data_IF_677266237392
#
_entry.id   IF_677266237392
#
_cell.length_a   1.000
_cell.length_b   1.000
_cell.length_c   1.000
_cell.angle_alpha   90.00
_cell.angle_beta   90.00
_cell.angle_gamma   90.00
#
_symmetry.space_group_name_H-M   'P 1'
#
loop_
_entity.id
_entity.type
_entity.pdbx_description
1 polymer ?
#
# COMPACT_ATOMS: atom_id res chain seq x y z
N UNK A 1 -36.43 48.90 -4.05
CA UNK A 1 -37.28 47.71 -4.15
C UNK A 1 -36.56 46.93 -3.38
N UNK A 2 -37.31 46.96 -2.34
CA UNK A 2 -36.53 45.31 -1.38
C UNK A 2 -37.27 44.06 -2.19
N UNK A 3 -36.44 43.21 -2.75
CA UNK A 3 -36.76 42.17 -3.23
C UNK A 3 -37.25 40.82 -1.83
N UNK A 4 -39.01 40.97 -1.38
CA UNK A 4 -39.11 40.11 -0.40
C UNK A 4 -38.22 38.48 -0.90
N UNK A 5 -37.09 37.98 -0.06
CA UNK A 5 -36.62 37.00 -0.03
C UNK A 5 -37.86 36.02 -0.20
N UNK A 6 -38.26 35.35 -1.47
CA UNK A 6 -39.44 34.01 -1.16
C UNK A 6 -38.56 33.09 -0.53
N UNK A 7 -38.84 32.92 0.85
CA UNK A 7 -37.99 31.67 1.70
C UNK A 7 -37.95 30.63 1.15
N UNK A 8 -37.40 30.03 -0.19
CA UNK A 8 -37.55 28.59 -0.27
C UNK A 8 -37.69 27.67 1.00
N UNK A 9 -37.90 26.52 0.91
CA UNK A 9 -38.30 26.23 1.93
C UNK A 9 -36.91 24.87 1.83
N UNK A 10 -36.62 24.68 2.53
CA UNK A 10 -35.25 24.04 2.70
C UNK A 10 -34.00 24.61 2.29
N UNK A 11 -33.70 25.83 1.69
CA UNK A 11 -32.85 26.56 1.20
C UNK A 11 -31.89 26.68 2.22
N UNK A 12 -31.70 27.13 3.73
CA UNK A 12 -31.07 26.79 4.73
C UNK A 12 -30.38 25.70 5.20
N UNK A 13 -30.69 24.46 4.61
CA UNK A 13 -30.08 23.30 4.72
C UNK A 13 -29.03 23.56 3.53
N UNK A 14 -28.66 23.70 3.11
CA UNK A 14 -27.74 23.90 1.25
C UNK A 14 -26.62 25.15 1.62
N UNK A 15 -27.28 25.87 2.42
CA UNK A 15 -26.38 27.42 2.91
C UNK A 15 -26.07 26.85 4.34
N UNK A 16 -25.49 25.99 4.96
CA UNK A 16 -25.49 25.59 6.49
C UNK A 16 -23.91 25.86 6.57
N UNK A 17 -23.04 25.32 4.82
CA UNK A 17 -21.29 24.73 4.86
C UNK A 17 -20.75 26.60 5.71
N UNK A 18 -19.36 26.09 5.64
CA UNK A 18 -18.29 27.39 6.42
C UNK A 18 -18.28 28.12 4.65
N UNK A 19 -18.77 29.30 4.79
CA UNK A 19 -18.36 30.34 4.14
C UNK A 19 -16.98 29.96 3.35
N UNK A 20 -17.24 29.86 2.22
CA UNK A 20 -15.53 30.62 1.14
C UNK A 20 -14.85 31.49 1.65
N UNK A 21 -14.21 31.80 2.39
CA UNK A 21 -13.02 33.02 2.57
C UNK A 21 -12.09 32.49 3.50
N UNK A 22 -11.04 32.09 2.86
CA UNK A 22 -9.85 31.42 3.21
C UNK A 22 -8.92 32.44 3.89
N UNK A 23 -8.22 32.29 4.73
CA UNK A 23 -7.12 33.31 5.27
C UNK A 23 -6.30 33.34 4.70
N UNK A 24 -5.49 34.48 4.35
CA UNK A 24 -4.32 34.76 3.47
C UNK A 24 -3.32 33.91 4.45
N UNK A 25 -2.35 33.33 2.79
CA UNK A 25 -1.38 32.79 3.45
C UNK A 25 0.35 33.58 3.87
N UNK A 26 0.46 33.26 4.94
CA UNK A 26 1.77 33.90 5.93
C UNK A 26 3.28 33.15 6.07
N UNK A 27 4.03 33.79 6.36
CA UNK A 27 5.45 33.09 6.93
C UNK A 27 5.29 31.78 8.68
N UNK A 28 4.08 32.02 8.97
CA UNK A 28 3.77 31.38 9.91
C UNK A 28 2.49 30.61 9.37
N UNK A 29 2.00 30.20 8.50
CA UNK A 29 1.20 29.09 8.18
C UNK A 29 1.55 27.99 7.97
N UNK A 30 0.99 27.16 9.42
CA UNK A 30 1.93 25.78 8.75
C UNK A 30 0.75 24.92 7.93
N UNK A 31 1.22 23.67 7.93
CA UNK A 31 0.84 22.74 7.31
C UNK A 31 -0.53 22.40 7.47
N UNK A 32 -1.45 22.15 8.88
CA UNK A 32 -2.08 21.84 9.04
C UNK A 32 -3.27 23.20 8.61
N UNK A 33 -2.74 24.15 9.31
CA UNK A 33 -3.21 25.46 8.86
C UNK A 33 -3.38 25.63 7.02
N UNK A 34 -2.61 25.30 6.55
CA UNK A 34 -2.68 25.54 4.73
C UNK A 34 -3.92 24.26 4.43
N UNK A 35 -4.10 22.94 4.64
CA UNK A 35 -4.93 22.19 4.42
C UNK A 35 -6.20 22.57 4.93
N UNK A 36 -6.24 23.00 6.15
CA UNK A 36 -7.81 23.47 7.01
C UNK A 36 -8.62 24.54 6.14
N UNK A 37 -7.41 25.38 5.19
CA UNK A 37 -7.90 26.70 4.04
C UNK A 37 -8.24 26.01 3.46
N UNK A 38 -8.06 24.52 2.88
CA UNK A 38 -8.99 24.14 1.47
C UNK A 38 -9.67 23.97 1.33
N UNK A 39 -10.94 25.16 0.92
CA UNK A 39 -12.56 25.16 0.73
C UNK A 39 -13.05 24.61 -0.10
N UNK A 40 -12.38 23.70 -1.09
CA UNK A 40 -13.02 23.79 -2.57
C UNK A 40 -12.43 22.98 -4.01
N UNK A 41 -12.76 22.02 -4.64
CA UNK A 41 -12.58 21.20 -5.30
C UNK A 41 -11.43 19.88 -5.10
N UNK A 42 -10.50 19.69 -5.73
CA UNK A 42 -9.51 18.87 -5.27
C UNK A 42 -8.47 18.82 -4.04
N UNK A 43 -8.44 20.16 -3.36
CA UNK A 43 -8.31 21.12 -2.71
C UNK A 43 -8.36 20.59 -1.29
N UNK A 44 -10.19 21.17 -1.55
CA UNK A 44 -11.21 20.28 -0.62
C UNK A 44 -11.22 18.83 -0.21
N UNK A 45 -10.86 17.88 -1.19
CA UNK A 45 -11.19 16.19 -1.07
C UNK A 45 -9.51 16.07 -0.54
N UNK A 46 -8.14 16.66 -0.65
CA UNK A 46 -7.47 16.50 -0.03
C UNK A 46 -7.48 17.10 1.67
N UNK A 47 -8.39 18.36 1.85
CA UNK A 47 -8.36 18.51 2.97
C UNK A 47 -9.01 17.35 3.66
N UNK A 48 -10.34 16.78 3.37
CA UNK A 48 -11.34 16.35 3.58
C UNK A 48 -11.03 14.48 4.00
N UNK A 49 -9.88 14.36 3.39
CA UNK A 49 -8.83 13.03 3.31
C UNK A 49 -7.81 13.10 4.66
N UNK A 50 -7.11 14.20 4.89
CA UNK A 50 -6.30 15.07 6.10
C UNK A 50 -7.37 15.15 7.26
N UNK A 51 -8.37 15.44 7.03
CA UNK A 51 -9.57 15.09 7.95
C UNK A 51 -9.82 14.03 8.44
N UNK A 52 -10.06 12.73 7.49
CA UNK A 52 -10.40 12.03 7.64
C UNK A 52 -9.22 10.49 8.43
N UNK A 53 -8.09 11.05 8.21
CA UNK A 53 -6.45 10.84 8.87
C UNK A 53 -6.84 11.27 10.28
N UNK A 54 -6.91 11.95 10.37
CA UNK A 54 -7.02 13.17 11.95
C UNK A 54 -8.32 12.48 12.78
N UNK A 55 -8.83 12.27 12.17
CA UNK A 55 -10.40 12.28 12.93
C UNK A 55 -11.04 10.63 12.57
N UNK A 56 -10.35 10.21 12.32
CA UNK A 56 -11.12 8.47 12.08
C UNK A 56 -10.07 7.34 11.90
N UNK A 57 -8.37 7.49 11.17
CA UNK A 57 -7.50 6.92 10.94
C UNK A 57 -6.52 6.86 12.24
N UNK A 58 -6.88 7.99 12.91
CA UNK A 58 -5.86 7.98 14.30
C UNK A 58 -6.05 7.31 15.46
N UNK A 59 -7.50 6.72 15.61
CA UNK A 59 -8.40 6.06 16.47
C UNK A 59 -7.38 4.43 16.75
N UNK A 60 -6.96 4.09 17.83
CA UNK A 60 -6.52 2.74 18.17
C UNK A 60 -7.04 1.46 17.46
N UNK A 61 -8.07 1.63 17.49
CA UNK A 61 -8.83 0.74 17.36
C UNK A 61 -9.07 0.16 15.65
N UNK A 62 -8.17 0.81 14.72
CA UNK A 62 -8.24 1.17 13.24
C UNK A 62 -6.92 0.61 12.73
N UNK A 63 -7.49 -0.70 11.83
CA UNK A 63 -6.53 -1.17 11.36
C UNK A 63 -6.04 -0.97 10.05
N UNK A 64 -5.16 -0.20 9.84
CA UNK A 64 -4.89 0.84 8.93
C UNK A 64 -3.90 0.16 7.32
N UNK A 65 -4.71 -0.19 6.39
CA UNK A 65 -3.97 -0.92 5.24
C UNK A 65 -3.55 0.29 3.84
N UNK A 66 -2.31 0.07 3.70
CA UNK A 66 -1.72 1.58 2.26
C UNK A 66 -1.41 0.62 0.88
N UNK A 67 -2.32 0.91 -0.13
CA UNK A 67 -1.72 0.56 -1.57
C UNK A 67 -0.72 1.73 -2.12
N UNK A 68 0.28 1.49 -2.24
CA UNK A 68 1.40 2.22 -3.38
C UNK A 68 1.18 1.42 -4.52
N UNK A 69 1.04 2.30 -5.37
CA UNK A 69 1.34 2.38 -7.10
C UNK A 69 1.99 3.27 -7.78
N UNK A 70 2.41 3.45 -9.16
CA UNK A 70 3.12 4.32 -9.51
C UNK A 70 4.53 3.89 -9.24
N UNK A 71 5.72 5.18 -9.68
CA UNK A 71 6.81 4.93 -9.12
C UNK A 71 7.29 5.83 -8.04
N UNK A 72 6.89 5.54 -6.80
CA UNK A 72 7.12 6.57 -5.58
C UNK A 72 8.45 6.40 -5.08
N UNK A 73 8.66 4.86 -5.03
CA UNK A 73 10.10 4.80 -4.03
C UNK A 73 11.25 5.38 -4.85
N UNK A 74 11.87 5.32 -6.01
CA UNK A 74 12.65 5.83 -7.14
C UNK A 74 12.19 7.56 -6.61
N UNK A 75 10.98 8.18 -6.65
CA UNK A 75 10.94 9.11 -6.30
C UNK A 75 11.10 10.01 -4.68
N UNK A 76 11.65 8.98 -4.03
CA UNK A 76 11.98 9.09 -2.89
C UNK A 76 10.95 9.35 -1.72
N UNK A 77 9.79 8.88 -2.11
CA UNK A 77 8.46 8.86 -1.48
C UNK A 77 8.54 7.72 -0.11
N UNK A 78 9.66 6.93 0.00
CA UNK A 78 10.09 6.16 0.81
C UNK A 78 10.61 6.55 2.53
N UNK A 79 11.69 6.79 2.31
CA UNK A 79 12.05 7.82 3.35
C UNK A 79 11.36 8.99 4.23
N UNK A 80 11.07 9.59 3.35
CA UNK A 80 10.55 11.05 3.09
C UNK A 80 8.74 10.97 3.47
N UNK A 81 7.53 9.62 3.56
CA UNK A 81 7.00 9.58 3.75
C UNK A 81 6.50 8.12 3.82
N UNK A 82 6.47 7.62 3.29
CA UNK A 82 5.80 5.78 3.79
C UNK A 82 6.71 5.37 5.20
N UNK A 83 7.91 6.22 5.15
CA UNK A 83 8.86 5.61 6.65
C UNK A 83 8.09 6.48 7.80
N UNK A 84 8.37 7.57 8.14
CA UNK A 84 7.42 8.82 8.60
C UNK A 84 6.10 7.85 9.18
N UNK A 85 5.15 7.94 8.64
CA UNK A 85 3.40 7.30 8.36
C UNK A 85 3.84 5.99 9.35
N UNK A 86 4.66 5.18 8.96
CA UNK A 86 4.81 3.65 9.57
C UNK A 86 5.19 3.71 10.92
N UNK A 87 6.08 4.53 10.99
CA UNK A 87 6.84 4.70 12.57
C UNK A 87 5.72 5.32 13.21
N UNK A 88 4.99 6.04 12.53
CA UNK A 88 3.69 6.97 13.70
C UNK A 88 2.76 5.96 13.77
N UNK A 89 2.17 4.91 13.21
CA UNK A 89 1.52 4.05 13.43
C UNK A 89 0.16 3.82 12.48
N UNK A 90 0.32 4.46 11.04
CA UNK A 90 -0.59 5.30 10.14
C UNK A 90 -0.21 4.28 9.13
N UNK A 91 0.36 3.02 8.93
CA UNK A 91 0.53 1.65 7.80
C UNK A 91 0.80 0.23 9.01
N UNK A 92 -0.13 -0.25 9.07
CA UNK A 92 -0.26 -1.23 9.54
C UNK A 92 0.10 -2.45 8.64
N UNK A 93 -0.62 -2.59 7.89
CA UNK A 93 0.58 -3.36 6.31
C UNK A 93 0.35 -2.79 5.21
N UNK A 94 1.17 -3.21 4.49
CA UNK A 94 1.42 -2.50 3.11
C UNK A 94 1.10 -3.43 1.76
N UNK A 95 0.80 -2.55 0.70
CA UNK A 95 0.41 -3.30 -0.63
C UNK A 95 1.39 -2.46 -2.21
N UNK A 96 2.17 -3.06 -2.30
CA UNK A 96 3.03 -1.94 -3.30
C UNK A 96 3.25 -2.90 -4.57
N UNK A 97 3.63 -2.29 -6.00
CA UNK A 97 4.07 -2.85 -7.00
C UNK A 97 5.86 -3.56 -6.41
N UNK A 98 5.83 -4.81 -7.25
CA UNK A 98 7.42 -5.07 -6.65
C UNK A 98 8.87 -4.46 -7.48
N UNK A 99 8.14 -3.15 -8.08
CA UNK A 99 9.10 -2.02 -8.91
C UNK A 99 9.34 -0.79 -8.08
N UNK A 100 8.19 -0.49 -6.82
CA UNK A 100 8.58 -0.07 -6.06
C UNK A 100 9.20 -0.44 -5.00
N UNK A 101 9.31 -2.08 -4.02
CA UNK A 101 10.00 -2.91 -3.72
C UNK A 101 11.13 -2.81 -4.12
N UNK A 102 11.43 -3.45 -5.43
CA UNK A 102 13.08 -3.42 -6.28
C UNK A 102 13.65 -1.92 -6.10
N UNK A 103 12.82 -0.45 -6.35
CA UNK A 103 13.66 0.37 -6.13
C UNK A 103 14.22 0.96 -5.09
N UNK A 104 13.03 0.20 -3.86
CA UNK A 104 13.35 0.80 -2.60
C UNK A 104 14.97 0.18 -2.34
N UNK A 105 15.65 -0.47 -2.56
CA UNK A 105 17.02 -1.44 -2.43
C UNK A 105 17.95 -0.59 -2.76
N UNK A 106 17.83 -0.12 -3.56
CA UNK A 106 19.00 1.52 -4.03
C UNK A 106 19.28 2.03 -2.80
N UNK A 107 18.26 2.26 -2.13
CA UNK A 107 18.52 2.84 -0.65
C UNK A 107 19.28 2.59 0.01
N UNK A 108 18.83 1.38 0.27
CA UNK A 108 19.57 0.69 1.23
C UNK A 108 21.02 0.13 1.00
N UNK A 109 20.94 -0.14 -0.33
CA UNK A 109 22.72 0.07 -0.80
C UNK A 109 23.61 0.78 -1.03
N UNK A 110 22.84 2.02 -0.35
CA UNK A 110 23.65 3.11 -0.78
C UNK A 110 24.06 3.97 -2.55
N UNK A 111 23.06 3.08 -3.35
CA UNK A 111 23.33 3.26 -4.61
C UNK A 111 22.59 4.91 -5.13
N UNK A 112 23.31 5.66 -5.27
CA UNK A 112 22.31 6.83 -6.02
C UNK A 112 21.79 7.03 -7.07
N UNK A 113 20.04 8.01 -6.55
CA UNK A 113 19.60 8.39 -7.64
C UNK A 113 19.65 9.92 -7.98
N UNK A 114 19.35 9.94 -8.95
CA UNK A 114 19.61 11.58 -9.07
C UNK A 114 18.36 12.33 -9.61
N UNK A 115 17.92 13.43 -9.06
CA UNK A 115 16.50 14.47 -10.26
C UNK A 115 16.93 14.81 -10.98
N UNK A 116 16.54 14.19 -12.24
CA UNK A 116 16.90 14.91 -13.67
C UNK A 116 15.88 16.43 -14.22
N UNK A 117 15.42 15.88 -15.71
CA UNK A 117 14.13 16.16 -16.50
C UNK A 117 13.65 15.58 -17.35
N UNK A 118 12.19 15.37 -17.70
CA UNK A 118 11.38 14.30 -18.50
C UNK A 118 12.17 14.66 -19.77
N UNK A 119 12.77 15.93 -20.45
CA UNK A 119 12.90 16.37 -21.29
C UNK A 119 14.77 16.10 -21.70
N UNK A 120 14.97 14.81 -21.21
CA UNK A 120 16.60 14.77 -21.63
C UNK A 120 16.25 13.42 -22.88
N UNK A 121 17.67 13.54 -23.97
CA UNK A 121 17.79 12.55 -24.99
C UNK A 121 17.89 10.75 -24.56
N UNK A 122 16.87 10.24 -24.37
CA UNK A 122 16.68 9.00 -24.57
C UNK A 122 17.91 8.13 -25.04
N UNK A 123 18.23 8.41 -26.56
CA UNK A 123 19.20 7.96 -27.29
C UNK A 123 20.48 7.94 -26.44
N UNK A 124 20.89 9.27 -26.14
CA UNK A 124 22.15 9.79 -25.73
C UNK A 124 22.11 8.87 -24.06
N UNK A 125 21.10 9.09 -23.29
CA UNK A 125 21.51 8.34 -22.36
C UNK A 125 21.77 6.84 -22.05
N UNK A 126 20.52 6.10 -23.30
CA UNK A 126 21.69 4.65 -23.74
C UNK A 126 22.54 4.56 -23.99
N UNK A 127 23.17 5.12 -24.77
CA UNK A 127 24.36 5.31 -25.30
C UNK A 127 25.64 5.75 -23.85
N UNK A 128 25.04 6.08 -23.02
CA UNK A 128 25.93 6.54 -21.81
C UNK A 128 26.11 5.55 -20.85
N UNK A 129 24.52 4.63 -20.71
CA UNK A 129 24.84 3.53 -19.81
C UNK A 129 23.95 4.08 -18.51
N UNK A 130 23.50 5.41 -19.11
CA UNK A 130 22.21 5.84 -18.05
C UNK A 130 20.89 5.50 -18.49
N UNK A 131 20.15 4.93 -17.12
CA UNK A 131 18.81 4.64 -17.22
C UNK A 131 18.23 5.52 -16.10
N UNK A 132 16.16 5.74 -17.24
CA UNK A 132 15.28 6.77 -16.44
C UNK A 132 14.09 6.23 -15.83
N UNK A 133 13.37 6.76 -14.90
CA UNK A 133 12.28 6.60 -14.96
C UNK A 133 11.90 7.90 -14.91
N UNK A 134 10.94 8.22 -15.89
CA UNK A 134 10.48 9.94 -15.79
C UNK A 134 11.62 10.99 -16.06
N UNK A 135 11.53 11.90 -15.00
CA UNK A 135 12.69 12.95 -14.50
C UNK A 135 13.84 12.15 -13.26
N UNK A 136 13.83 11.11 -12.89
CA UNK A 136 14.88 9.99 -12.08
C UNK A 136 16.01 9.84 -13.06
N UNK A 137 17.07 9.34 -12.40
CA UNK A 137 18.22 9.29 -13.25
C UNK A 137 19.39 8.24 -12.55
N UNK A 138 19.65 7.16 -12.79
CA UNK A 138 20.61 6.58 -12.51
C UNK A 138 21.34 5.42 -12.94
N UNK A 139 22.81 5.14 -13.03
CA UNK A 139 23.63 4.95 -13.89
C UNK A 139 22.79 3.53 -13.78
N UNK A 140 23.16 2.48 -14.95
CA UNK A 140 22.68 1.28 -15.65
C UNK A 140 23.30 -0.14 -15.07
N UNK A 141 24.77 0.11 -15.07
CA UNK A 141 25.64 -0.61 -14.18
C UNK A 141 26.49 -0.47 -12.90
N UNK A 142 26.48 0.48 -11.82
CA UNK A 142 27.09 0.77 -10.92
C UNK A 142 25.94 1.01 -9.78
N UNK A 143 23.81 1.03 -10.57
CA UNK A 143 22.75 1.48 -9.92
C UNK A 143 22.28 -0.02 -10.21
N UNK A 144 21.98 -0.25 -11.30
CA UNK A 144 20.50 -1.67 -11.63
C UNK A 144 21.41 -2.30 -11.75
N UNK A 145 22.50 -2.66 -12.16
CA UNK A 145 23.13 -4.11 -12.48
C UNK A 145 23.90 -4.54 -11.03
N UNK A 146 24.16 -3.60 -10.21
CA UNK A 146 24.73 -3.59 -8.97
C UNK A 146 23.57 -4.34 -7.89
N UNK A 147 22.28 -3.59 -8.12
CA UNK A 147 21.84 -4.11 -7.22
C UNK A 147 20.86 -5.59 -7.49
N UNK A 148 20.73 -5.98 -8.72
CA UNK A 148 20.71 -7.04 -9.43
C UNK A 148 21.96 -7.84 -8.97
N UNK A 149 22.81 -7.76 -8.89
CA UNK A 149 24.31 -8.85 -8.37
C UNK A 149 24.07 -9.26 -7.21
N UNK A 150 23.83 -8.23 -5.66
CA UNK A 150 23.79 -8.33 -4.57
C UNK A 150 22.43 -9.11 -4.25
N UNK A 151 21.15 -8.80 -4.52
CA UNK A 151 19.84 -9.26 -4.97
C UNK A 151 20.17 -10.82 -5.11
N UNK A 152 20.88 -11.16 -6.26
CA UNK A 152 20.93 -12.82 -6.25
C UNK A 152 21.56 -13.56 -5.66
N UNK A 153 22.59 -12.77 -4.89
CA UNK A 153 23.36 -13.32 -3.26
C UNK A 153 22.59 -13.32 -2.50
N UNK A 154 21.30 -12.57 -2.32
CA UNK A 154 21.04 -13.10 -1.07
C UNK A 154 19.49 -14.21 -1.57
N UNK A 155 19.10 -14.24 -2.61
CA UNK A 155 18.22 -14.97 -3.17
C UNK A 155 18.37 -16.61 -2.82
N UNK A 156 19.81 -16.58 -2.74
CA UNK A 156 20.21 -18.11 -2.39
C UNK A 156 20.73 -18.43 -1.24
N UNK A 157 20.23 -17.44 -0.39
CA UNK A 157 20.89 -17.75 1.38
C UNK A 157 19.48 -19.12 1.90
N UNK A 158 19.87 -19.54 2.82
CA UNK A 158 19.47 -20.87 3.06
C UNK A 158 17.80 -20.41 3.27
N UNK A 159 17.58 -19.21 4.15
CA UNK A 159 16.46 -18.59 4.60
C UNK A 159 15.32 -18.86 3.45
N UNK A 160 15.86 -18.06 2.59
CA UNK A 160 14.91 -18.37 0.97
C UNK A 160 14.70 -19.41 0.16
N UNK A 161 15.44 -20.79 0.70
CA UNK A 161 14.89 -21.71 0.07
C UNK A 161 13.78 -22.42 0.69
N UNK A 162 12.67 -21.91 0.56
CA UNK A 162 11.59 -22.48 0.83
C UNK A 162 10.55 -21.91 -0.69
N UNK A 163 9.05 -22.33 -0.73
CA UNK A 163 8.07 -21.69 -0.90
C UNK A 163 7.40 -21.00 -0.07
N UNK A 164 7.31 -19.51 0.01
CA UNK A 164 6.59 -18.18 1.07
C UNK A 164 5.67 -17.40 -0.51
N UNK A 165 4.61 -16.71 0.55
CA UNK A 165 4.28 -15.36 0.04
C UNK A 165 5.11 -14.09 0.26
N UNK A 166 4.54 -13.02 -0.63
CA UNK A 166 5.82 -12.13 -0.46
C UNK A 166 5.75 -11.33 1.08
N UNK A 167 4.78 -11.79 1.57
CA UNK A 167 4.92 -10.97 3.33
C UNK A 167 6.14 -11.60 3.69
N UNK A 168 6.51 -13.05 4.04
CA UNK A 168 7.65 -13.57 4.47
C UNK A 168 8.79 -13.12 3.66
N UNK A 169 8.97 -13.29 2.19
CA UNK A 169 9.70 -12.66 1.26
C UNK A 169 10.21 -11.60 1.97
N UNK A 170 9.50 -10.60 1.82
CA UNK A 170 9.75 -8.98 2.21
C UNK A 170 10.34 -8.83 3.35
N UNK A 171 9.61 -9.60 4.28
CA UNK A 171 10.15 -9.52 5.72
C UNK A 171 11.77 -9.79 6.12
N UNK A 172 12.07 -11.15 5.60
CA UNK A 172 13.36 -11.73 5.28
C UNK A 172 14.08 -10.86 4.34
N UNK A 173 14.14 -10.63 3.47
CA UNK A 173 14.51 -9.17 2.74
C UNK A 173 14.63 -7.75 3.45
N UNK A 174 13.97 -7.86 4.39
CA UNK A 174 13.85 -6.50 5.28
C UNK A 174 14.80 -6.22 6.15
N UNK A 175 15.04 -7.28 6.68
CA UNK A 175 16.08 -8.19 7.85
C UNK A 175 17.39 -7.33 7.30
N UNK A 176 17.76 -8.35 6.47
CA UNK A 176 19.00 -7.70 5.47
C UNK A 176 19.44 -6.19 5.21
N UNK A 177 18.41 -6.13 4.95
CA UNK A 177 17.94 -4.79 4.19
C UNK A 177 18.62 -3.33 5.79
N UNK A 178 17.73 -3.79 7.24
CA UNK A 178 17.93 -3.19 8.21
C UNK A 178 19.44 -3.75 8.68
N UNK A 179 19.90 -4.31 8.28
CA UNK A 179 21.47 -4.68 8.86
C UNK A 179 22.23 -4.04 7.92
N UNK A 180 22.22 -3.74 6.64
CA UNK A 180 23.16 -2.66 5.49
C UNK A 180 22.92 -1.45 6.30
N UNK A 181 21.82 -0.82 6.59
CA UNK A 181 21.41 0.37 6.98
C UNK A 181 22.31 0.69 8.05
N UNK A 182 22.28 0.23 8.99
CA UNK A 182 23.35 0.20 10.27
C UNK A 182 24.62 0.26 9.88
N UNK A 183 24.95 -0.79 9.29
CA UNK A 183 26.58 -1.23 8.56
C UNK A 183 27.01 0.16 8.10
N UNK A 184 26.40 0.96 7.34
CA UNK A 184 26.70 1.91 6.42
C UNK A 184 26.06 2.90 6.93
N UNK A 185 25.16 3.19 8.63
CA UNK A 185 25.14 4.80 9.08
C UNK A 185 23.93 5.45 8.28
N UNK A 186 23.22 4.67 7.13
CA UNK A 186 22.54 5.17 6.44
C UNK A 186 20.83 6.30 6.91
N UNK A 187 20.43 5.54 8.42
CA UNK A 187 19.51 5.81 8.83
C UNK A 187 18.46 5.00 8.67
N UNK A 188 16.82 5.86 8.03
CA UNK A 188 15.93 4.58 7.55
C UNK A 188 15.35 5.25 6.30
N UNK A 189 15.79 4.45 5.19
CA UNK A 189 16.25 4.83 4.08
C UNK A 189 14.82 3.84 3.20
N UNK A 190 15.01 2.65 3.53
CA UNK A 190 14.67 1.65 2.76
C UNK A 190 12.48 1.76 3.68
N UNK A 191 11.91 1.23 3.04
CA UNK A 191 10.34 1.38 3.63
C UNK A 191 10.36 -0.65 4.02
N UNK A 192 10.98 -1.73 3.22
CA UNK A 192 11.17 -2.54 3.83
C UNK A 192 12.09 -3.19 4.93
N UNK A 193 13.27 -2.30 5.36
CA UNK A 193 13.86 -2.34 6.80
C UNK A 193 13.23 -1.76 7.75
N UNK A 194 12.18 -0.21 7.12
CA UNK A 194 11.29 -0.16 8.51
C UNK A 194 10.04 -1.03 8.49
N UNK A 195 9.55 -1.94 7.67
CA UNK A 195 8.73 -2.29 8.26
C UNK A 195 9.17 -3.85 8.82
N UNK A 196 10.27 -4.46 8.81
CA UNK A 196 11.28 -5.06 9.37
C UNK A 196 10.93 -4.83 10.71
N UNK A 197 11.25 -3.72 10.94
CA UNK A 197 11.52 -3.38 12.54
C UNK A 197 10.41 -2.92 12.74
N UNK A 198 9.03 -2.41 12.03
CA UNK A 198 7.76 -2.06 12.59
C UNK A 198 7.16 -3.32 12.58
N UNK A 199 7.29 -4.48 12.40
CA UNK A 199 6.33 -5.69 12.35
C UNK A 199 5.11 -5.76 11.00
N UNK A 200 5.52 -4.70 10.49
CA UNK A 200 4.30 -4.35 9.30
C UNK A 200 4.53 -5.83 8.17
N UNK A 201 3.38 -6.28 7.84
CA UNK A 201 3.35 -7.00 6.62
C UNK A 201 3.24 -6.20 5.67
N UNK A 202 4.66 -6.72 4.19
CA UNK A 202 4.34 -6.34 2.89
C UNK A 202 3.91 -7.07 1.46
N UNK A 203 3.00 -6.41 0.93
CA UNK A 203 2.85 -7.56 0.06
C UNK A 203 2.93 -6.87 -1.06
N UNK A 204 3.35 -8.10 -2.64
CA UNK A 204 3.15 -7.79 -3.89
C UNK A 204 2.18 -8.32 -4.83
N UNK A 205 1.12 -7.64 -5.41
CA UNK A 205 0.10 -8.77 -6.35
C UNK A 205 0.36 -8.92 -7.16
N UNK A 206 1.38 -8.94 -7.48
CA UNK A 206 2.23 -9.54 -9.02
C UNK A 206 3.51 -9.61 -8.75
N UNK A 207 3.94 -10.62 -8.24
CA UNK A 207 5.26 -10.98 -7.69
C UNK A 207 6.70 -10.99 -8.72
N UNK A 208 5.81 -11.69 -9.91
CA UNK A 208 6.40 -11.76 -11.51
C UNK A 208 6.90 -10.42 -11.93
N UNK A 209 6.18 -9.54 -11.42
CA UNK A 209 6.28 -8.16 -12.38
C UNK A 209 6.78 -7.43 -11.81
N UNK A 210 8.57 -7.59 -11.69
CA UNK A 210 9.21 -6.99 -11.23
C UNK A 210 10.11 -6.92 -11.56
N UNK A 211 11.98 -6.92 -11.78
CA UNK A 211 13.35 -6.86 -11.31
C UNK A 211 13.47 -8.08 -10.37
N UNK A 212 12.95 -7.71 -9.09
CA UNK A 212 12.67 -9.08 -8.59
C UNK A 212 12.40 -9.99 -8.50
N UNK A 213 10.84 -10.64 -9.30
CA UNK A 213 10.67 -11.36 -10.05
C UNK A 213 11.28 -12.28 -10.91
N UNK A 214 11.64 -11.19 -11.95
CA UNK A 214 12.76 -11.29 -13.33
C UNK A 214 13.85 -11.88 -12.28
N UNK A 215 14.91 -11.96 -11.24
CA UNK A 215 15.61 -12.56 -10.61
C UNK A 215 15.89 -13.45 -10.48
N UNK A 216 14.37 -13.50 -9.47
CA UNK A 216 14.24 -15.08 -9.06
C UNK A 216 13.92 -16.15 -10.04
N UNK A 217 12.78 -15.81 -11.13
CA UNK A 217 12.64 -16.76 -12.64
C UNK A 217 14.16 -16.83 -13.02
N UNK A 218 15.24 -15.73 -13.48
CA UNK A 218 16.66 -16.74 -13.75
C UNK A 218 17.33 -17.34 -12.69
N UNK A 219 17.30 -17.62 -11.84
CA UNK A 219 18.20 -18.11 -10.58
C UNK A 219 17.10 -19.22 -10.75
N UNK A 220 16.04 -19.50 -10.69
CA UNK A 220 15.04 -20.97 -11.01
C UNK A 220 15.85 -21.29 -12.67
N UNK A 221 15.84 -20.27 -13.61
CA UNK A 221 16.43 -21.30 -14.77
C UNK A 221 18.30 -21.63 -14.57
N UNK A 222 18.34 -21.13 -14.02
CA UNK A 222 19.97 -21.43 -13.68
C UNK A 222 20.04 -23.04 -12.75
N UNK A 223 19.31 -23.02 -11.80
CA UNK A 223 19.20 -24.34 -11.81
C UNK A 223 18.82 -25.38 -12.20
N UNK A 224 17.28 -25.18 -13.00
CA UNK A 224 17.32 -26.35 -14.16
C UNK A 224 18.17 -26.27 -14.86
N UNK A 225 18.68 -25.59 -15.81
CA UNK A 225 19.60 -25.72 -16.26
C UNK A 225 21.24 -26.46 -15.79
N UNK A 226 21.47 -26.66 -14.41
CA UNK A 226 22.31 -27.42 -14.00
C UNK A 226 22.02 -28.29 -13.01
N UNK A 227 20.98 -28.55 -12.77
CA UNK A 227 20.08 -29.90 -12.09
C UNK A 227 20.57 -29.37 -10.96
N UNK A 228 19.77 -28.38 -10.40
CA UNK A 228 20.34 -27.92 -9.13
C UNK A 228 18.93 -27.74 -8.41
N UNK A 229 17.51 -28.42 -9.04
CA UNK A 229 16.49 -27.95 -8.94
C UNK A 229 16.16 -28.44 -7.24
N UNK A 230 16.86 -29.55 -6.58
CA UNK A 230 16.67 -30.15 -5.14
C UNK A 230 17.56 -29.36 -4.28
N UNK A 231 18.00 -28.47 -4.82
CA UNK A 231 18.88 -27.17 -4.17
C UNK A 231 18.10 -25.79 -3.88
N UNK A 232 17.53 -25.69 -5.22
CA UNK A 232 16.91 -24.21 -5.11
C UNK A 232 15.50 -24.50 -5.13
N UNK A 233 15.37 -23.89 -3.78
CA UNK A 233 13.16 -24.04 -3.67
C UNK A 233 12.55 -23.07 -3.43
N UNK A 234 13.52 -21.24 -3.64
CA UNK A 234 12.39 -20.49 -3.59
C UNK A 234 11.58 -20.59 -4.65
N UNK A 235 10.57 -20.30 -4.08
CA UNK A 235 9.10 -20.12 -4.75
C UNK A 235 7.96 -19.02 -3.98
N UNK A 236 7.54 -18.29 -4.96
CA UNK A 236 6.70 -17.15 -4.28
C UNK A 236 5.43 -17.60 -4.58
N UNK A 237 4.33 -17.73 -3.76
CA UNK A 237 3.48 -18.14 -3.85
C UNK A 237 2.17 -17.19 -3.70
N UNK A 238 1.40 -16.18 -4.62
CA UNK A 238 0.00 -15.86 -4.45
C UNK A 238 -1.17 -16.05 -3.32
N UNK A 239 -1.02 -17.04 -3.50
CA UNK A 239 -2.27 -17.56 -2.43
C UNK A 239 -1.94 -17.23 -1.11
N UNK A 240 -0.51 -17.93 -1.13
CA UNK A 240 -0.16 -17.48 0.27
C UNK A 240 -0.81 -15.84 0.82
N UNK A 241 -0.55 -14.97 0.22
CA UNK A 241 -0.54 -13.48 0.43
C UNK A 241 -1.72 -13.15 0.03
N UNK A 242 -2.91 -13.92 -0.41
CA UNK A 242 -4.46 -13.60 -0.29
C UNK A 242 -4.74 -13.91 0.61
N UNK A 243 -4.52 -14.88 1.65
CA UNK A 243 -4.54 -15.53 3.02
C UNK A 243 -4.66 -14.52 3.67
N UNK A 244 -3.21 -14.43 3.72
CA UNK A 244 -2.43 -13.68 5.16
C UNK A 244 -3.19 -12.20 5.14
N UNK A 245 -3.44 -11.32 4.03
CA UNK A 245 -3.89 -10.20 4.00
C UNK A 245 -4.71 -10.22 3.82
N UNK A 246 -5.95 -11.10 3.61
CA UNK A 246 -7.71 -11.58 4.05
C UNK A 246 -7.75 -11.40 5.62
N UNK A 247 -7.01 -12.46 6.25
CA UNK A 247 -6.18 -13.24 7.83
C UNK A 247 -6.64 -11.64 8.67
N UNK A 248 -5.45 -10.50 8.04
CA UNK A 248 -5.54 -9.24 8.52
C UNK A 248 -7.03 -8.34 8.94
N UNK A 249 -7.56 -8.25 7.78
CA UNK A 249 -8.95 -7.54 7.27
C UNK A 249 -9.61 -8.16 8.40
N UNK A 250 -9.69 -9.39 8.59
CA UNK A 250 -10.98 -10.49 9.26
C UNK A 250 -11.06 -9.96 11.08
N UNK A 251 -9.40 -10.30 11.36
CA UNK A 251 -8.90 -10.55 12.77
C UNK A 251 -9.67 -8.67 13.15
N UNK A 252 -9.21 -7.49 12.89
CA UNK A 252 -9.54 -6.33 12.99
C UNK A 252 -10.82 -6.42 13.02
N UNK A 253 -12.03 -6.67 12.31
CA UNK A 253 -13.25 -6.49 12.42
C UNK A 253 -13.76 -7.72 13.31
N UNK A 254 -13.91 -9.02 13.06
CA UNK A 254 -14.47 -10.14 13.80
C UNK A 254 -14.25 -10.07 15.19
N UNK A 255 -11.96 -10.66 15.57
CA UNK A 255 -11.82 -10.87 16.54
C UNK A 255 -11.65 -9.67 17.44
N UNK A 256 -11.13 -8.63 16.92
CA UNK A 256 -10.76 -7.55 17.75
C UNK A 256 -11.74 -6.51 17.84
N UNK A 257 -12.96 -6.55 17.60
CA UNK A 257 -14.03 -5.79 17.03
C UNK A 257 -13.45 -4.22 17.00
N UNK A 258 -12.25 -4.00 16.00
CA UNK A 258 -12.39 -2.47 15.52
C UNK A 258 -12.86 -2.55 14.04
N UNK A 259 -12.09 -1.67 13.65
CA UNK A 259 -12.69 -0.68 12.01
C UNK A 259 -11.03 -1.67 11.14
N UNK A 260 -11.47 -1.14 9.93
CA UNK A 260 -10.45 -1.67 8.77
C UNK A 260 -10.49 0.40 8.32
N UNK A 261 -9.39 0.83 8.19
CA UNK A 261 -9.90 1.74 7.30
C UNK A 261 -8.26 1.27 5.59
N UNK A 262 -8.69 1.56 4.56
CA UNK A 262 -7.45 1.78 3.60
C UNK A 262 -7.21 3.48 3.05
N UNK A 263 -5.91 3.66 2.65
CA UNK A 263 -5.15 4.91 2.20
C UNK A 263 -4.24 4.38 0.61
N UNK A 264 -4.76 4.77 -0.55
CA UNK A 264 -4.71 4.15 -2.04
C UNK A 264 -4.40 4.95 -2.46
N UNK A 265 -2.96 4.83 -2.61
CA UNK A 265 -1.82 6.16 -2.85
C UNK A 265 -1.74 5.28 -4.45
N UNK A 266 -2.36 5.96 -5.47
CA UNK A 266 -2.59 5.65 -7.15
C UNK A 266 -3.84 5.36 -7.38
N UNK A 267 -3.38 3.77 -7.81
CA UNK A 267 -4.50 2.70 -8.88
C UNK A 267 -4.15 1.16 -8.54
N UNK A 268 -4.42 0.54 -9.78
CA UNK A 268 -3.71 -0.23 -10.72
C UNK A 268 -3.56 -1.98 -9.26
N UNK A 269 -3.13 -2.85 -9.48
CA UNK A 269 -2.77 -3.56 -9.17
C UNK A 269 -2.74 -3.97 -7.63
N UNK A 270 -2.21 -2.84 -6.93
CA UNK A 270 -1.79 -2.45 -5.59
C UNK A 270 -3.22 -2.56 -4.65
N UNK A 271 -4.16 -1.51 -5.73
CA UNK A 271 -5.29 -0.93 -5.34
C UNK A 271 -6.43 -1.88 -5.10
N UNK A 272 -6.36 -2.72 -6.21
CA UNK A 272 -7.27 -4.10 -5.99
C UNK A 272 -7.08 -4.96 -5.26
N UNK A 273 -5.29 -5.20 -4.88
CA UNK A 273 -5.34 -6.64 -4.50
C UNK A 273 -5.62 -6.12 -2.46
N UNK A 274 -5.57 -4.98 -2.36
CA UNK A 274 -5.98 -4.44 -0.99
C UNK A 274 -6.97 -4.26 -0.78
N UNK A 275 -7.77 -3.85 -1.18
CA UNK A 275 -10.03 -3.92 -1.50
C UNK A 275 -10.37 -5.79 -1.63
N UNK A 276 -9.26 -5.97 -2.59
CA UNK A 276 -10.73 -8.04 -2.90
C UNK A 276 -10.19 -8.58 -1.29
N UNK A 277 -9.78 -8.21 -0.52
CA UNK A 277 -9.42 -8.97 0.81
C UNK A 277 -11.19 -9.19 1.34
N UNK A 278 -11.76 -8.08 0.97
CA UNK A 278 -13.28 -7.98 1.79
C UNK A 278 -13.77 -9.18 0.95
N UNK A 279 -14.20 -9.00 -1.05
CA UNK A 279 -14.78 -10.02 -1.18
C UNK A 279 -14.06 -11.68 -1.08
N UNK A 280 -12.87 -11.54 -1.18
CA UNK A 280 -12.25 -12.86 -0.31
C UNK A 280 -12.93 -13.15 0.65
N UNK A 281 -13.10 -12.92 1.73
CA UNK A 281 -14.18 -12.73 3.62
C UNK A 281 -15.47 -13.30 3.00
N UNK A 282 -15.78 -12.44 1.82
CA UNK A 282 -17.63 -12.80 1.77
C UNK A 282 -18.25 -13.57 1.14
N UNK A 283 -17.39 -13.52 -0.55
CA UNK A 283 -17.88 -14.27 -1.53
C UNK A 283 -17.25 -15.58 -1.33
N UNK A 284 -15.57 -15.49 -1.49
CA UNK A 284 -14.89 -16.87 -1.22
C UNK A 284 -14.80 -17.64 -0.04
N UNK A 285 -14.74 -17.03 0.94
CA UNK A 285 -14.97 -17.84 2.33
C UNK A 285 -16.17 -17.83 2.74
N UNK A 286 -17.24 -17.23 2.34
CA UNK A 286 -18.55 -17.15 2.88
C UNK A 286 -18.54 -16.90 4.03
N UNK A 287 -17.93 -15.71 4.66
CA UNK A 287 -17.92 -15.26 6.19
C UNK A 287 -18.87 -13.73 6.39
N UNK A 288 -20.20 -14.18 6.62
CA UNK A 288 -20.58 -12.90 7.13
C UNK A 288 -19.72 -11.35 7.59
N UNK A 289 -20.20 -10.35 6.79
CA UNK A 289 -19.02 -8.85 6.86
C UNK A 289 -19.23 -8.28 5.96
N UNK A 290 -18.73 -6.70 6.37
CA UNK A 290 -19.17 -5.97 5.62
C UNK A 290 -17.93 -5.30 4.88
N UNK A 291 -17.91 -4.37 3.79
CA UNK A 291 -16.69 -3.73 3.71
C UNK A 291 -15.69 -3.48 4.69
N UNK A 292 -14.48 -2.68 3.98
CA UNK A 292 -13.75 -1.25 4.65
C UNK A 292 -14.69 -0.02 5.44
N UNK A 293 -14.35 0.35 6.63
CA UNK A 293 -15.02 1.40 7.57
C UNK A 293 -14.57 2.74 6.83
N UNK A 294 -13.86 3.16 6.17
CA UNK A 294 -12.63 4.13 5.49
C UNK A 294 -12.49 4.16 4.35
N UNK A 295 -12.23 4.70 3.41
CA UNK A 295 -11.54 4.58 2.26
C UNK A 295 -10.90 5.89 2.14
N UNK A 296 -9.73 6.62 1.51
CA UNK A 296 -8.71 7.60 1.21
C UNK A 296 -8.63 6.73 0.11
N UNK A 297 -8.63 7.63 -1.48
CA UNK A 297 -8.08 7.19 -2.47
C UNK A 297 -7.56 8.42 -3.08
N UNK A 298 -6.06 8.89 -3.70
CA UNK A 298 -5.56 9.35 -3.90
C UNK A 298 -4.77 8.89 -5.71
N UNK A 299 -5.75 9.74 -6.72
CA UNK A 299 -5.43 8.91 -7.90
C UNK A 299 -5.75 10.36 -9.20
N UNK A 300 -4.75 9.76 -10.30
CA UNK A 300 -5.01 10.86 -11.46
C UNK A 300 -5.83 10.38 -12.17
N UNK A 301 -6.16 8.73 -11.90
CA UNK A 301 -7.09 8.23 -13.08
C UNK A 301 -8.57 8.81 -13.28
N UNK A 302 -8.95 8.63 -14.06
CA UNK A 302 -10.53 9.19 -14.25
C UNK A 302 -11.23 7.74 -14.26
N UNK A 303 -12.62 8.07 -14.05
CA UNK A 303 -13.76 6.55 -13.47
C UNK A 303 -13.93 6.58 -15.50
N UNK A 304 -14.13 6.90 -15.93
CA UNK A 304 -14.82 6.96 -17.63
C UNK A 304 -13.91 6.15 -18.30
N UNK A 305 -12.78 5.93 -18.01
CA UNK A 305 -11.79 4.85 -18.68
C UNK A 305 -12.25 3.39 -18.42
N UNK A 306 -12.38 3.06 -17.14
CA UNK A 306 -12.75 1.59 -17.38
C UNK A 306 -11.74 0.91 -16.17
N UNK A 307 -11.07 1.97 -15.79
CA UNK A 307 -9.58 1.38 -15.01
C UNK A 307 -10.06 1.53 -13.79
N UNK A 308 -9.92 0.19 -13.31
CA UNK A 308 -9.81 0.19 -11.45
C UNK A 308 -9.26 1.75 -10.74
N UNK A 309 -8.23 1.85 -11.10
CA UNK A 309 -7.52 3.21 -10.51
C UNK A 309 -8.21 4.24 -10.47
N UNK A 310 -9.53 4.66 -11.39
CA UNK A 310 -10.22 6.20 -11.40
C UNK A 310 -11.54 5.14 -10.21
N UNK A 311 -12.10 3.84 -10.17
CA UNK A 311 -13.09 3.55 -9.81
C UNK A 311 -13.20 4.00 -8.24
N UNK A 312 -14.48 4.38 -8.13
CA UNK A 312 -15.47 5.50 -7.05
C UNK A 312 -15.15 4.73 -5.86
N UNK A 313 -15.51 5.06 -4.75
CA UNK A 313 -15.58 4.20 -3.68
C UNK A 313 -17.26 4.10 -3.91
N UNK A 314 -18.20 4.34 -4.18
CA UNK A 314 -19.88 3.87 -4.19
C UNK A 314 -19.36 2.61 -5.59
N UNK A 315 -18.87 3.02 -5.86
CA UNK A 315 -18.78 1.75 -7.20
C UNK A 315 -18.24 0.05 -6.46
N UNK A 316 -17.31 0.35 -5.51
CA UNK A 316 -16.18 -0.13 -4.34
C UNK A 316 -17.28 -1.10 -3.96
N UNK A 317 -18.11 -0.43 -3.65
CA UNK A 317 -19.58 -0.78 -1.95
C UNK A 317 -20.00 -2.00 -2.45
N UNK A 318 -20.41 -2.15 -4.00
CA UNK A 318 -21.47 -2.55 -4.58
C UNK A 318 -20.92 -4.13 -5.04
N UNK A 319 -19.52 -4.22 -4.87
CA UNK A 319 -18.38 -5.77 -4.78
C UNK A 319 -18.22 -6.01 -3.24
N UNK A 320 -18.98 -5.37 -2.39
CA UNK A 320 -18.75 -5.62 -0.93
C UNK A 320 -17.56 -5.04 -0.49
N UNK A 321 -16.43 -4.30 -1.07
CA UNK A 321 -15.32 -3.71 -0.77
C UNK A 321 -15.40 -2.51 0.11
N UNK A 322 -16.54 -1.51 0.57
CA UNK A 322 -16.62 -0.58 1.27
C UNK A 322 -18.09 -0.98 1.53
N UNK A 323 -18.34 -0.70 2.96
CA UNK A 323 -19.10 -0.94 4.20
C UNK A 323 -20.26 0.39 3.25
N UNK A 324 -21.56 -0.14 2.52
CA UNK A 324 -22.56 0.78 1.98
C UNK A 324 -23.08 1.62 3.46
N UNK A 325 -23.13 1.64 4.39
CA UNK A 325 -23.37 2.20 5.47
C UNK A 325 -22.70 3.55 6.03
N UNK A 326 -21.12 3.05 5.45
CA UNK A 326 -19.94 4.27 5.73
C UNK A 326 -19.67 5.24 4.27
N UNK A 327 -20.27 5.40 3.53
CA UNK A 327 -19.81 5.68 2.20
C UNK A 327 -19.52 7.85 2.31
N UNK A 328 -20.27 8.12 3.61
CA UNK A 328 -19.72 9.21 3.88
C UNK A 328 -18.50 9.77 4.50
N UNK A 329 -18.10 8.13 5.13
CA UNK A 329 -16.60 8.02 5.60
C UNK A 329 -15.38 7.87 4.14
N UNK A 330 -16.12 8.31 2.98
CA UNK A 330 -14.78 7.72 1.48
C UNK A 330 -14.06 8.96 1.29
N UNK A 331 -13.14 9.17 0.93
CA UNK A 331 -12.53 10.61 0.01
C UNK A 331 -11.72 9.72 -1.09
N UNK A 332 -12.62 10.63 -2.53
CA UNK A 332 -11.04 10.37 -3.75
C UNK A 332 -11.07 11.71 -3.80
N UNK A 333 -9.78 12.15 -3.89
CA UNK A 333 -9.17 13.23 -4.27
C UNK A 333 -8.42 13.13 -5.72
N UNK A 334 -8.34 13.81 -6.60
CA UNK A 334 -8.12 13.63 -7.74
C UNK A 334 -6.75 14.72 -7.93
N UNK A 335 -5.46 14.21 -7.67
CA UNK A 335 -4.32 14.76 -7.12
C UNK A 335 -2.95 13.77 -7.62
N UNK A 336 -2.00 14.34 -8.04
CA UNK A 336 -0.62 13.47 -7.90
C UNK A 336 -0.28 13.67 -6.86
N UNK A 337 -0.17 12.18 -6.85
CA UNK A 337 0.37 11.40 -5.90
C UNK A 337 1.79 12.15 -4.77
N UNK A 338 2.70 12.17 -5.75
CA UNK A 338 4.15 12.74 -5.25
C UNK A 338 3.72 14.18 -4.49
N UNK A 339 2.68 15.22 -4.56
CA UNK A 339 1.86 16.43 -4.01
C UNK A 339 1.34 15.85 -2.87
N UNK A 340 -0.04 15.12 -3.10
CA UNK A 340 -1.43 14.65 -2.09
C UNK A 340 -0.05 14.02 -0.84
N UNK A 341 0.39 12.92 -1.06
CA UNK A 341 0.79 12.48 -0.23
C UNK A 341 1.80 13.02 1.01
N UNK A 342 2.76 13.27 0.89
CA UNK A 342 3.90 14.20 1.37
C UNK A 342 3.12 15.31 2.43
N UNK A 343 2.19 15.56 1.62
CA UNK A 343 1.04 16.85 2.30
C UNK A 343 0.30 16.01 3.44
N UNK A 344 -0.25 15.28 2.91
CA UNK A 344 -1.42 14.03 3.65
C UNK A 344 -0.28 13.19 5.40
N UNK A 345 0.73 13.02 4.69
CA UNK A 345 1.69 12.63 5.71
C UNK A 345 2.38 13.61 7.13
N UNK A 346 2.55 14.49 6.27
CA UNK A 346 2.90 15.39 7.50
C UNK A 346 1.68 16.32 8.34
N UNK A 347 0.77 16.40 7.57
CA UNK A 347 -0.53 16.72 8.43
C UNK A 347 -0.91 15.89 9.60
N UNK A 348 -1.07 14.97 9.42
CA UNK A 348 -1.17 13.40 9.94
C UNK A 348 0.16 13.44 11.38
N UNK A 349 0.88 13.67 10.89
CA UNK A 349 1.92 13.58 11.92
C UNK A 349 1.98 15.11 13.04
N UNK A 350 1.70 16.10 12.25
CA UNK A 350 1.77 17.26 12.67
C UNK A 350 0.32 17.44 14.38
N UNK A 351 -0.83 16.62 13.51
CA UNK A 351 -2.22 17.00 14.11
C UNK A 351 -2.60 15.74 14.88
N UNK A 352 -1.88 14.58 15.48
CA UNK A 352 -2.23 13.39 15.53
C UNK A 352 -1.14 12.48 16.48
N UNK A 353 -1.21 12.30 17.68
CA UNK A 353 -0.73 11.79 18.20
C UNK A 353 0.42 10.41 17.92
N UNK A 354 0.96 9.83 17.53
CA UNK A 354 2.10 7.99 16.98
C UNK A 354 0.90 7.11 17.95
N UNK A 355 0.33 6.59 17.18
CA UNK A 355 -0.24 5.39 17.51
C UNK A 355 0.56 4.21 18.05
N UNK A 356 0.07 3.02 18.77
CA UNK A 356 0.82 1.71 19.49
C UNK A 356 1.29 0.82 17.89
N UNK A 357 1.86 0.61 17.64
CA UNK A 357 2.16 -0.13 16.41
C UNK A 357 1.83 -1.96 16.82
N UNK A 358 0.69 -2.22 15.35
CA UNK A 358 0.02 -3.28 15.94
C UNK A 358 0.97 -4.27 15.52
N UNK A 359 2.57 -4.36 14.83
CA UNK A 359 2.81 -5.72 14.37
C UNK A 359 2.98 -6.81 13.90
N UNK A 360 2.10 -6.62 12.99
CA UNK A 360 0.90 -7.60 11.98
C UNK A 360 1.53 -8.67 11.90
N UNK A 361 3.06 -8.75 11.16
CA UNK A 361 4.07 -9.85 10.99
C UNK A 361 4.08 -10.86 12.04
N UNK A 362 4.50 -10.19 13.50
CA UNK A 362 4.36 -10.98 14.49
C UNK A 362 3.34 -12.05 14.92
N UNK A 363 2.31 -11.83 14.25
CA UNK A 363 0.92 -12.34 14.76
C UNK A 363 0.24 -13.02 13.92
N UNK A 364 1.44 -13.18 12.79
CA UNK A 364 0.75 -13.73 11.00
C UNK A 364 0.05 -15.33 11.26
N UNK A 365 0.39 -16.47 12.26
CA UNK A 365 0.35 -17.65 12.48
C UNK A 365 -0.95 -17.40 13.18
N UNK A 366 -1.07 -16.85 14.63
CA UNK A 366 -2.82 -16.29 14.90
C UNK A 366 -3.49 -15.97 13.87
N UNK A 367 -3.53 -14.73 13.44
CA UNK A 367 -3.93 -14.17 12.72
C UNK A 367 -4.71 -15.45 11.34
N UNK A 368 -3.96 -16.32 10.94
CA UNK A 368 -3.94 -16.90 9.77
C UNK A 368 -4.94 -18.56 10.50
N UNK A 369 -4.76 -18.69 11.73
CA UNK A 369 -5.46 -19.73 12.76
C UNK A 369 -6.89 -19.41 12.79
N UNK A 370 -7.32 -17.94 12.67
CA UNK A 370 -8.57 -17.33 12.69
C UNK A 370 -9.42 -17.11 11.65
N UNK A 371 -8.56 -17.17 10.36
CA UNK A 371 -9.28 -17.16 9.11
C UNK A 371 -9.66 -18.85 8.83
N UNK A 372 -8.80 -19.64 9.17
CA UNK A 372 -8.79 -20.87 9.25
C UNK A 372 -10.59 -21.73 9.46
N UNK A 373 -10.36 -21.23 11.19
CA UNK A 373 -11.40 -21.11 12.16
C UNK A 373 -12.90 -20.66 11.28
N UNK A 374 -12.71 -19.63 10.71
CA UNK A 374 -14.13 -18.53 10.28
C UNK A 374 -14.22 -19.54 9.37
N UNK A 375 -13.53 -19.67 8.20
CA UNK A 375 -14.01 -20.43 6.65
C UNK A 375 -14.46 -21.30 7.31
N UNK A 376 -13.72 -22.66 7.88
CA UNK A 376 -15.04 -23.78 8.65
C UNK A 376 -16.13 -23.55 9.18
N UNK A 377 -16.38 -22.41 9.86
CA UNK A 377 -17.49 -22.21 10.69
C UNK A 377 -18.72 -21.96 9.59
N UNK A 378 -18.31 -21.27 8.49
CA UNK A 378 -19.31 -20.20 8.12
C UNK A 378 -19.73 -21.31 6.06
N UNK A 379 -18.21 -22.15 5.90
CA UNK A 379 -18.59 -22.07 4.61
C UNK A 379 -19.06 -23.46 4.25
N UNK A 380 -20.78 -23.41 3.80
CA UNK A 380 -21.10 -24.95 3.61
C UNK A 380 -20.67 -25.70 2.54
N UNK A 381 -19.65 -25.16 1.56
CA UNK A 381 -19.05 -26.34 0.54
C UNK A 381 -18.08 -26.80 1.35
N UNK A 382 -17.51 -26.68 2.24
CA UNK A 382 -16.03 -27.48 2.95
C UNK A 382 -16.40 -29.03 3.10
N UNK A 383 -17.35 -29.21 3.17
CA UNK A 383 -17.74 -30.84 3.66
C UNK A 383 -17.69 -31.38 2.35
N UNK A 384 -18.43 -30.83 1.19
CA UNK A 384 -18.79 -31.67 0.04
C UNK A 384 -17.36 -31.49 -1.05
N UNK A 385 -16.40 -30.37 -0.58
CA UNK A 385 -15.35 -29.94 -1.56
C UNK A 385 -14.42 -30.98 -0.30
N UNK A 386 -14.06 -31.54 0.60
CA UNK A 386 -13.23 -32.26 1.08
C UNK A 386 -13.98 -34.12 0.97
N UNK A 387 -15.44 -34.49 0.92
CA UNK A 387 -15.23 -35.62 0.34
C UNK A 387 -14.85 -35.52 -1.37
N UNK A 388 -15.33 -34.23 -2.48
CA UNK A 388 -14.56 -34.58 -3.58
C UNK A 388 -13.41 -34.85 -3.64
N UNK A 389 -12.54 -33.96 -2.73
CA UNK A 389 -10.87 -33.95 -2.42
C UNK A 389 -10.37 -35.74 -2.36
N UNK A 390 -10.84 -36.24 -1.43
CA UNK A 390 -10.82 -37.52 -0.69
C UNK A 390 -10.92 -38.39 -2.20
N UNK A 391 -12.47 -38.01 -2.71
CA UNK A 391 -12.73 -39.34 -4.12
C UNK A 391 -11.50 -39.07 -5.25
N UNK A 392 -10.88 -37.64 -5.20
CA UNK A 392 -9.49 -37.97 -5.93
C UNK A 392 -8.30 -38.21 -5.62
N UNK A 393 -8.65 -38.53 -3.97
CA UNK A 393 -7.33 -38.88 -3.89
C UNK A 393 -6.20 -38.27 -3.09
N UNK A 394 -6.49 -37.06 -3.13
CA UNK A 394 -5.86 -35.84 -2.10
C UNK A 394 -5.95 -36.20 -1.04
#
# INVERSE_FOLDING_TARGET
MEQKKTNCPGKAKYLKGKRVLPQPITKNTSIVDLVDNLDAYNGGRLRAACHLLRDRYSQDDVTIGVSLAGALTPAGLGPSTVIPLMNHGFIDWLVATGANMYHDIHYAFNLPMFRGTHTVDDADLRAKGVTRIYDILFDYEDVLMETDRRLREFLIRPEFQKEMGTREFYYKLGKILSDLEEEHNLGQVSILAAAYRNGVPVFTSSPGDSTIGMNVAGLELLAEAKGLTDKFKLKINPSIDVNDSTAIVLNAKQYEKGKTGVILIGGGSPKNFTLQTEPQIQEVLMIPEAGQDYDINVTDARPDTGGLSGAPPAEAASWGKIDPTKLEETVTAYLDVTVAFPMMAAYAIQSTKPKKLKRLYDRSEELHQNLIKSYLENNKEVEKLQNMMKKLGM
#
